data_IF_742377740348
#
_entry.id   IF_742377740348
#
_cell.length_a   1.000
_cell.length_b   1.000
_cell.length_c   1.000
_cell.angle_alpha   90.00
_cell.angle_beta   90.00
_cell.angle_gamma   90.00
#
_symmetry.space_group_name_H-M   'P 1'
#
loop_
_entity.id
_entity.type
_entity.pdbx_description
1 polymer ?
#
# COMPACT_ATOMS: atom_id res chain seq x y z
N UNK A 1 14.18 -2.39 0.80
CA UNK A 1 15.39 -1.80 1.23
C UNK A 1 15.17 -1.99 2.55
N UNK A 2 16.42 -1.05 3.28
CA UNK A 2 16.42 -1.06 4.55
C UNK A 2 15.25 -1.04 5.23
N UNK A 3 15.49 -0.95 6.81
CA UNK A 3 14.69 -0.81 7.63
C UNK A 3 14.55 0.67 7.94
N UNK A 4 13.40 1.32 8.25
CA UNK A 4 13.09 2.64 8.48
C UNK A 4 13.57 3.69 7.38
N UNK A 5 13.52 2.90 6.09
CA UNK A 5 13.74 3.98 5.03
C UNK A 5 12.03 3.89 4.41
N UNK A 6 11.76 5.40 3.63
CA UNK A 6 10.41 5.49 2.98
C UNK A 6 10.43 5.27 1.36
N UNK A 7 9.79 4.66 0.64
CA UNK A 7 9.77 4.78 -0.48
C UNK A 7 8.41 5.06 -0.95
N UNK A 8 8.55 5.69 -2.56
CA UNK A 8 7.19 6.59 -3.06
C UNK A 8 6.75 5.72 -4.07
N UNK A 9 5.91 5.54 -4.57
CA UNK A 9 5.23 5.36 -5.71
C UNK A 9 4.54 6.86 -6.17
N UNK A 10 4.85 7.22 -7.61
CA UNK A 10 3.62 8.26 -7.82
C UNK A 10 3.27 8.48 -8.71
N UNK A 11 1.97 9.49 -9.22
CA UNK A 11 1.83 9.56 -10.73
C UNK A 11 0.50 8.43 -11.39
N UNK A 12 0.64 8.05 -12.31
CA UNK A 12 -0.80 7.76 -13.08
C UNK A 12 0.05 6.64 -13.74
N UNK A 13 -1.05 5.61 -13.66
CA UNK A 13 -0.94 4.54 -14.19
C UNK A 13 0.74 3.38 -14.43
N UNK A 14 1.02 3.70 -13.17
CA UNK A 14 2.33 2.92 -12.45
C UNK A 14 1.98 1.52 -12.24
N UNK A 15 3.50 0.57 -13.10
CA UNK A 15 3.57 -0.58 -12.26
C UNK A 15 4.53 -0.96 -12.08
N UNK A 16 4.55 -1.35 -10.63
CA UNK A 16 6.08 -1.43 -9.95
C UNK A 16 5.91 -2.17 -8.85
N UNK A 17 7.09 -2.91 -8.82
CA UNK A 17 7.32 -4.49 -7.48
C UNK A 17 8.31 -3.69 -6.85
N UNK A 18 7.86 -3.70 -5.37
CA UNK A 18 9.00 -3.18 -4.07
C UNK A 18 9.26 -4.60 -3.33
N UNK A 19 10.73 -4.52 -2.82
CA UNK A 19 11.23 -5.43 -1.75
C UNK A 19 11.12 -4.70 -0.49
N UNK A 20 10.25 -4.64 0.60
CA UNK A 20 10.23 -4.06 1.92
C UNK A 20 10.47 -4.59 2.88
N UNK A 21 11.32 -4.48 3.86
CA UNK A 21 12.51 -4.95 5.13
C UNK A 21 12.33 -4.48 6.22
N UNK A 22 11.14 -4.32 6.74
CA UNK A 22 10.79 -3.14 7.64
C UNK A 22 10.89 -1.55 7.35
N UNK A 23 10.84 -1.37 5.82
CA UNK A 23 10.53 -0.08 5.15
C UNK A 23 9.60 0.64 5.29
N UNK A 24 8.75 1.22 5.22
CA UNK A 24 7.73 2.26 4.95
C UNK A 24 6.97 2.47 3.53
N UNK A 25 6.37 2.33 2.92
CA UNK A 25 5.94 2.28 0.84
C UNK A 25 4.58 3.39 1.08
N UNK A 26 4.83 4.65 0.50
CA UNK A 26 3.66 5.41 0.29
C UNK A 26 3.08 4.94 -1.31
N UNK A 27 2.17 5.04 -1.64
CA UNK A 27 1.70 4.99 -3.35
C UNK A 27 0.34 6.07 -3.07
N UNK A 28 0.50 6.95 -4.23
CA UNK A 28 -0.26 8.11 -4.66
C UNK A 28 -0.67 8.46 -5.88
N UNK A 29 -1.51 9.17 -5.90
CA UNK A 29 -1.49 9.31 -7.58
C UNK A 29 -2.71 7.96 -7.93
N UNK A 30 -3.41 8.19 -9.55
CA UNK A 30 -4.03 7.98 -9.86
C UNK A 30 -4.00 6.36 -10.85
N UNK A 31 -4.67 5.01 -10.46
CA UNK A 31 -4.71 4.03 -10.96
C UNK A 31 -3.06 2.94 -11.06
N UNK A 32 -2.72 3.39 -9.95
CA UNK A 32 -1.47 2.66 -10.00
C UNK A 32 -1.19 1.38 -9.59
N UNK A 33 -0.66 0.45 -10.23
CA UNK A 33 -0.80 -1.02 -9.59
C UNK A 33 0.61 -1.69 -8.57
N UNK A 34 1.06 -1.70 -7.71
CA UNK A 34 2.01 -1.93 -6.65
C UNK A 34 1.89 -3.34 -6.33
N UNK A 35 2.92 -3.92 -6.29
CA UNK A 35 3.20 -5.30 -5.66
C UNK A 35 4.43 -4.93 -4.64
N UNK A 36 4.42 -5.40 -3.47
CA UNK A 36 4.89 -5.14 -2.28
C UNK A 36 5.52 -6.44 -0.99
N UNK A 37 6.77 -7.17 -2.15
CA UNK A 37 6.92 -8.19 -1.03
C UNK A 37 7.96 -8.38 0.40
N UNK A 38 7.71 -8.75 1.16
CA UNK A 38 8.06 -9.01 2.17
C UNK A 38 7.32 -8.42 3.60
N UNK A 39 8.21 -7.69 4.32
CA UNK A 39 7.18 -7.10 5.58
C UNK A 39 7.52 -5.33 5.36
N UNK A 40 6.44 -4.79 5.58
CA UNK A 40 6.36 -3.43 5.98
C UNK A 40 6.36 -3.01 7.37
N UNK A 41 6.62 -1.97 7.43
CA UNK A 41 6.36 -1.46 8.87
C UNK A 41 5.29 -0.16 8.53
N UNK A 42 4.84 -0.04 7.29
CA UNK A 42 3.96 1.08 7.32
C UNK A 42 3.52 1.44 5.67
N UNK A 43 2.40 1.19 5.66
CA UNK A 43 2.00 1.24 4.05
C UNK A 43 0.88 2.38 3.92
N UNK A 44 1.13 3.49 3.06
CA UNK A 44 0.08 4.62 3.15
C UNK A 44 -0.29 4.06 1.72
N UNK A 45 -1.50 4.48 1.21
CA UNK A 45 -2.09 4.47 -0.21
C UNK A 45 -2.87 5.58 0.08
N UNK A 46 -2.61 6.73 -1.22
CA UNK A 46 -3.95 7.58 -1.32
C UNK A 46 -4.25 8.09 -2.81
N UNK A 47 -4.91 9.30 -3.24
CA UNK A 47 -5.19 9.63 -4.29
C UNK A 47 -6.51 8.32 -5.02
N UNK A 48 -6.63 7.70 -6.35
CA UNK A 48 -7.76 7.08 -7.01
C UNK A 48 -7.58 6.14 -7.57
N UNK A 49 -8.22 5.02 -7.23
CA UNK A 49 -8.32 3.45 -7.72
C UNK A 49 -6.95 2.88 -7.93
N UNK A 50 -5.95 3.45 -6.83
CA UNK A 50 -4.86 2.37 -6.92
C UNK A 50 -5.34 0.92 -6.68
N UNK A 51 -4.51 0.10 -6.85
CA UNK A 51 -4.35 -1.32 -6.68
C UNK A 51 -2.92 -1.17 -6.16
N UNK A 52 -3.32 -2.11 -4.80
CA UNK A 52 -1.72 -2.44 -4.06
C UNK A 52 -1.89 -3.91 -3.52
N UNK A 53 -1.21 -4.60 -3.08
CA UNK A 53 -0.88 -5.90 -2.89
C UNK A 53 0.45 -5.96 -2.38
N UNK A 54 -0.28 -6.29 -1.02
CA UNK A 54 1.22 -6.58 0.21
C UNK A 54 1.64 -7.64 0.64
N UNK A 55 2.53 -8.22 1.48
CA UNK A 55 3.06 -9.56 1.83
C UNK A 55 2.47 -9.79 3.32
N UNK A 56 3.08 -8.65 4.19
CA UNK A 56 2.60 -8.26 5.47
C UNK A 56 2.59 -6.88 5.12
N UNK A 57 2.08 -6.25 6.20
CA UNK A 57 2.27 -4.71 6.87
C UNK A 57 1.96 -4.83 8.40
N UNK A 58 2.67 -3.88 9.16
CA UNK A 58 1.83 -3.51 10.59
C UNK A 58 0.81 -2.55 10.52
N UNK A 59 1.20 -1.61 9.73
CA UNK A 59 0.08 -0.52 9.83
C UNK A 59 -0.53 -0.35 8.17
N UNK A 60 -1.73 -0.12 7.52
CA UNK A 60 -1.99 0.01 6.33
C UNK A 60 -3.25 0.90 6.35
N UNK A 61 -3.25 2.57 6.15
CA UNK A 61 -3.20 3.52 6.03
C UNK A 61 -4.05 3.56 4.59
N UNK A 62 -5.17 3.92 4.31
CA UNK A 62 -6.34 4.03 2.92
C UNK A 62 -6.56 5.03 3.07
N UNK A 63 -6.82 6.23 2.26
CA UNK A 63 -7.63 7.36 2.06
C UNK A 63 -7.51 7.71 0.32
N UNK A 64 -8.64 8.96 0.43
CA UNK A 64 -8.89 8.89 -1.41
C UNK A 64 -10.17 8.37 -1.85
N UNK A 65 -10.30 7.67 -3.17
CA UNK A 65 -11.25 7.25 -3.41
C UNK A 65 -10.97 5.94 -4.67
N UNK A 66 -11.89 4.84 -4.08
CA UNK A 66 -11.68 3.80 -5.00
C UNK A 66 -10.56 2.53 -4.76
N UNK A 67 -9.65 3.06 -4.16
CA UNK A 67 -8.22 2.22 -3.88
C UNK A 67 -8.74 1.15 -3.17
N UNK A 68 -7.75 -0.12 -3.66
CA UNK A 68 -7.37 -1.81 -3.44
C UNK A 68 -6.76 -1.63 -2.72
N UNK A 69 -6.38 -2.17 -1.48
CA UNK A 69 -4.97 -2.84 -1.23
C UNK A 69 -5.45 -4.69 -0.31
N UNK A 70 -4.78 -5.23 -1.05
CA UNK A 70 -4.74 -6.63 -0.44
C UNK A 70 -3.56 -7.21 0.43
N UNK A 71 -3.88 -7.20 1.40
CA UNK A 71 -2.40 -7.40 1.86
C UNK A 71 -2.67 -9.76 2.72
N UNK A 72 -1.34 -10.31 2.07
CA UNK A 72 -1.43 -12.11 2.17
C UNK A 72 -1.54 -12.38 3.34
N UNK A 73 -0.83 -11.97 4.92
CA UNK A 73 -0.51 -12.47 5.74
C UNK A 73 -0.77 -11.38 6.95
N UNK A 74 -0.99 -11.25 8.22
CA UNK A 74 -0.48 -11.03 9.46
C UNK A 74 -2.19 -9.90 9.76
N UNK A 75 -1.83 -9.16 10.69
CA UNK A 75 -2.92 -8.65 11.57
C UNK A 75 -2.69 -6.95 11.23
N UNK A 76 -2.40 -6.21 10.44
CA UNK A 76 -2.62 -4.82 10.19
C UNK A 76 -3.35 -3.99 10.83
N UNK A 77 -2.88 -3.00 11.68
CA UNK A 77 -3.94 -1.92 11.87
C UNK A 77 -3.87 -0.75 10.81
N UNK A 78 -5.68 -1.00 10.68
CA UNK A 78 -5.94 -0.54 9.44
C UNK A 78 -7.06 0.67 9.55
N UNK A 79 -6.66 1.40 8.75
CA UNK A 79 -7.19 2.83 9.18
C UNK A 79 -7.71 2.92 7.61
N UNK A 80 -8.97 3.65 7.26
CA UNK A 80 -9.37 3.99 5.80
C UNK A 80 -10.27 5.19 6.07
N UNK A 81 -9.99 6.24 5.36
CA UNK A 81 -10.81 7.28 4.93
C UNK A 81 -11.53 7.52 3.42
N UNK A 82 -12.12 8.09 3.36
CA UNK A 82 -12.80 9.18 2.14
C UNK A 82 -13.63 7.82 1.41
N UNK A 83 -13.83 7.40 -0.02
CA UNK A 83 -14.83 6.92 -0.79
C UNK A 83 -14.48 5.38 -0.87
N UNK A 84 -15.73 4.45 -0.63
CA UNK A 84 -14.58 3.34 -1.38
C UNK A 84 -13.79 2.66 -1.39
N UNK A 85 -12.77 2.79 -0.52
CA UNK A 85 -11.61 2.35 -0.23
C UNK A 85 -11.74 0.84 0.42
N UNK A 86 -10.96 -0.21 -0.34
CA UNK A 86 -11.34 -1.94 0.58
C UNK A 86 -9.90 -2.07 0.46
N UNK A 87 -9.81 -2.53 1.95
CA UNK A 87 -8.64 -3.67 2.82
C UNK A 87 -9.12 -4.58 2.85
N UNK A 88 -8.38 -5.87 1.81
CA UNK A 88 -8.99 -7.46 2.17
C UNK A 88 -7.72 -8.31 2.51
N UNK A 89 -7.77 -8.96 3.16
CA UNK A 89 -6.73 -10.21 3.31
C UNK A 89 -7.29 -11.31 2.14
N UNK A 90 -6.54 -12.01 1.52
CA UNK A 90 -6.21 -13.06 0.73
C UNK A 90 -4.88 -13.20 0.30
#
# INVERSE_FOLDING_TARGET
MPAGSTFSVAGTHKNVAINCDGCSVSVSGVSNIVEILGNCDTLTVSGVENTVTVETAVKIGVSGIDNQVTYRTGEPQVAKSGNNNTVAQS
#
